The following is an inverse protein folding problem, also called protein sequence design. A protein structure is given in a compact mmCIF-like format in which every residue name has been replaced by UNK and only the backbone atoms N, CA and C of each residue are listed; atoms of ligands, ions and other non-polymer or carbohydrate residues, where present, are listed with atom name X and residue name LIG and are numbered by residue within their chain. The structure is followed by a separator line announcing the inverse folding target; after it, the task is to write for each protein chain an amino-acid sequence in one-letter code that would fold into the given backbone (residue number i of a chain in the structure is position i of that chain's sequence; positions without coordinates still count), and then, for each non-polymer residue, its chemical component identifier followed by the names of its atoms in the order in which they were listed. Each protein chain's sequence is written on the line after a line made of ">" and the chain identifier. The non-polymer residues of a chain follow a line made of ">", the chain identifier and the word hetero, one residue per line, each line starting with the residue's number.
data_IF_780902581099
#
_entry.id   IF_780902581099
#
_cell.length_a   1.000
_cell.length_b   1.000
_cell.length_c   1.000
_cell.angle_alpha   90.00
_cell.angle_beta   90.00
_cell.angle_gamma   90.00
#
_symmetry.space_group_name_H-M   'P 1'
#
loop_
_entity.id
_entity.type
_entity.pdbx_description
1 polymer ?
#
# COMPACT_ATOMS: atom_id res chain seq x y z
N UNK A 1 6.35 4.08 11.35
CA UNK A 1 5.99 2.23 11.33
C UNK A 1 5.25 1.77 12.63
N UNK A 2 4.14 0.84 11.85
CA UNK A 2 3.06 0.43 12.87
C UNK A 2 3.74 -1.04 13.35
N UNK A 3 4.63 -1.70 12.75
CA UNK A 3 5.60 -3.09 13.35
C UNK A 3 4.61 -4.00 12.50
N UNK A 4 4.51 -5.36 13.36
CA UNK A 4 3.69 -6.50 13.19
C UNK A 4 2.19 -6.86 13.46
N UNK A 5 1.25 -7.57 12.66
CA UNK A 5 0.43 -7.89 13.43
C UNK A 5 -0.77 -6.42 13.83
N UNK A 6 -0.73 -5.51 12.81
CA UNK A 6 -2.22 -4.46 13.34
C UNK A 6 -3.17 -5.21 12.85
N UNK A 7 -4.09 -4.42 13.42
CA UNK A 7 -5.57 -4.42 12.85
C UNK A 7 -5.89 -3.35 11.52
N UNK A 8 -7.03 -3.10 11.03
CA UNK A 8 -7.70 -2.36 10.07
C UNK A 8 -7.20 -1.40 10.67
N UNK A 9 -8.18 -1.05 11.85
CA UNK A 9 -8.63 0.30 12.47
C UNK A 9 -6.89 0.87 12.85
N UNK A 10 -5.96 0.14 12.95
CA UNK A 10 -4.87 0.49 13.33
C UNK A 10 -3.91 1.56 11.98
N UNK A 11 -4.55 0.90 10.67
CA UNK A 11 -4.04 1.39 9.49
C UNK A 11 -4.80 2.68 9.17
N UNK A 12 -5.41 2.80 9.78
CA UNK A 12 -6.60 4.14 9.26
C UNK A 12 -6.41 5.12 10.43
N UNK A 13 -6.16 4.79 11.63
CA UNK A 13 -6.11 5.61 12.59
C UNK A 13 -4.82 6.24 12.38
N UNK A 14 -3.29 5.72 11.43
CA UNK A 14 -1.83 6.22 11.47
C UNK A 14 -2.33 6.83 10.02
N UNK A 15 -2.92 6.20 8.97
CA UNK A 15 -3.33 7.14 7.61
C UNK A 15 -4.18 8.35 8.45
N UNK A 16 -4.94 8.75 9.26
CA UNK A 16 -5.68 9.78 9.05
C UNK A 16 -4.97 10.78 10.39
N UNK A 17 -4.27 10.26 10.98
CA UNK A 17 -3.19 10.51 11.77
C UNK A 17 -1.66 12.06 10.83
N UNK A 18 -1.51 10.28 10.18
CA UNK A 18 -0.33 10.90 9.46
C UNK A 18 -0.28 11.46 8.06
N UNK A 19 -1.29 11.93 7.63
CA UNK A 19 -1.86 11.64 6.21
C UNK A 19 -0.57 11.63 5.04
N UNK A 20 -0.38 9.60 5.12
CA UNK A 20 0.83 9.72 4.09
C UNK A 20 0.54 9.60 3.33
N UNK A 21 1.66 9.89 2.18
CA UNK A 21 1.44 9.76 0.83
C UNK A 21 1.50 8.45 0.25
N UNK A 22 2.41 7.40 1.10
CA UNK A 22 2.38 5.54 0.70
C UNK A 22 2.41 4.84 1.60
N UNK A 23 1.48 3.81 1.67
CA UNK A 23 1.21 2.83 2.69
C UNK A 23 1.96 1.82 1.87
N UNK A 24 3.12 1.40 2.70
CA UNK A 24 3.65 0.27 2.30
C UNK A 24 2.62 -1.02 3.40
N UNK A 25 2.82 -2.08 2.97
CA UNK A 25 2.17 -3.61 3.39
C UNK A 25 3.26 -4.89 3.40
N UNK A 26 3.50 -5.34 4.07
CA UNK A 26 4.26 -7.02 4.28
C UNK A 26 3.58 -7.83 4.57
N UNK A 27 3.65 -8.96 3.95
CA UNK A 27 3.60 -10.33 4.45
C UNK A 27 4.46 -11.69 4.04
N UNK A 28 4.80 -12.25 5.18
CA UNK A 28 5.89 -13.14 5.12
C UNK A 28 5.13 -14.65 4.79
N UNK A 29 3.80 -14.59 5.46
CA UNK A 29 3.06 -15.86 5.75
C UNK A 29 1.68 -16.07 4.41
N UNK A 30 1.51 -17.25 3.73
CA UNK A 30 0.39 -17.37 2.88
C UNK A 30 -0.52 -16.98 3.69
N UNK A 31 -1.38 -17.27 4.58
CA UNK A 31 -2.27 -16.84 5.98
C UNK A 31 -2.57 -15.52 6.11
N UNK A 32 -1.30 -14.92 5.55
CA UNK A 32 -1.72 -13.51 6.17
C UNK A 32 -1.85 -12.64 4.62
N UNK A 33 -1.63 -13.15 3.67
CA UNK A 33 -1.31 -12.69 2.01
C UNK A 33 -2.93 -11.59 2.30
N UNK A 34 -4.23 -12.73 2.10
CA UNK A 34 -5.46 -12.30 1.95
C UNK A 34 -6.01 -11.48 3.23
N UNK A 35 -5.65 -10.41 3.89
CA UNK A 35 -5.18 -9.76 5.16
C UNK A 35 -5.29 -8.64 4.10
N UNK A 36 -4.26 -8.19 3.61
CA UNK A 36 -3.65 -7.31 2.70
C UNK A 36 -5.20 -6.57 2.00
N UNK A 37 -5.88 -7.19 1.16
CA UNK A 37 -7.21 -7.60 0.54
C UNK A 37 -8.10 -6.68 1.62
N UNK A 38 -8.49 -7.11 2.58
CA UNK A 38 -9.34 -6.77 3.73
C UNK A 38 -8.99 -5.10 4.42
N UNK A 39 -7.92 -4.89 4.73
CA UNK A 39 -7.26 -3.43 4.64
C UNK A 39 -7.78 -2.36 3.11
N UNK A 40 -7.07 -3.27 2.01
CA UNK A 40 -7.41 -2.01 0.95
C UNK A 40 -9.10 -2.34 0.64
N UNK A 41 -9.92 -2.99 0.87
CA UNK A 41 -11.04 -3.18 0.83
C UNK A 41 -11.86 -2.13 1.94
N UNK A 42 -11.38 -2.28 3.03
CA UNK A 42 -11.70 -1.24 3.73
C UNK A 42 -11.47 0.03 3.71
N UNK A 43 -10.55 0.73 2.99
CA UNK A 43 -10.01 2.23 2.25
C UNK A 43 -10.79 2.75 1.13
N UNK A 44 -11.52 1.18 0.66
CA UNK A 44 -12.09 1.67 -0.61
C UNK A 44 -13.70 1.56 -0.18
N UNK A 45 -14.40 1.37 0.82
CA UNK A 45 -15.50 1.67 1.72
C UNK A 45 -15.30 2.98 2.39
N UNK A 46 -14.30 3.12 2.67
CA UNK A 46 -13.97 4.64 3.39
C UNK A 46 -13.90 5.45 2.70
N UNK A 47 -13.69 5.72 1.23
CA UNK A 47 -13.46 6.30 0.23
C UNK A 47 -11.76 7.06 0.06
N UNK A 48 -10.76 6.00 1.14
CA UNK A 48 -9.88 7.21 1.21
C UNK A 48 -8.78 6.24 0.39
N UNK A 49 -9.04 5.35 -0.47
CA UNK A 49 -7.84 4.09 -1.16
C UNK A 49 -7.12 5.22 -2.28
N UNK A 50 -8.23 5.72 -3.00
CA UNK A 50 -6.92 6.70 -3.86
C UNK A 50 -6.03 8.18 -3.69
N UNK A 51 -6.32 8.10 -2.45
CA UNK A 51 -5.46 9.33 -1.53
C UNK A 51 -4.24 9.12 -1.51
N UNK A 52 -3.72 8.03 -2.47
CA UNK A 52 -2.31 7.47 -1.35
C UNK A 52 -2.01 6.21 -2.27
N UNK A 53 -0.70 6.14 -2.44
CA UNK A 53 0.18 4.73 -2.73
C UNK A 53 -0.15 3.97 -2.13
N UNK A 54 -0.82 2.75 -2.66
CA UNK A 54 -0.51 1.70 -1.75
C UNK A 54 0.67 0.49 -2.17
N UNK A 55 1.54 0.49 -1.70
CA UNK A 55 2.66 -0.75 -2.15
C UNK A 55 2.71 -1.53 -1.44
N UNK A 56 2.36 -3.09 -2.07
CA UNK A 56 2.82 -4.23 -1.17
C UNK A 56 4.30 -5.13 -1.05
N UNK A 57 4.22 -5.75 -0.53
CA UNK A 57 5.56 -7.03 -0.63
C UNK A 57 5.58 -7.85 0.13
N UNK A 58 6.62 -8.99 0.10
CA UNK A 58 6.56 -10.21 1.07
C UNK A 58 7.23 -11.36 -0.22
N UNK A 59 7.72 -12.38 0.60
CA UNK A 59 8.44 -13.71 0.12
C UNK A 59 7.17 -14.40 -0.99
N UNK A 60 5.76 -14.27 -0.49
CA UNK A 60 5.17 -15.20 -1.04
C UNK A 60 4.08 -14.39 -2.18
N UNK A 61 4.53 -13.13 -2.35
CA UNK A 61 3.39 -12.21 -2.73
C UNK A 61 4.37 -12.16 -4.22
N UNK A 62 3.09 -11.59 -5.49
CA UNK A 62 3.63 -11.74 -6.90
C UNK A 62 2.87 -10.40 -7.30
N UNK A 63 3.05 -10.13 -8.42
CA UNK A 63 2.19 -8.74 -9.33
C UNK A 63 0.78 -9.22 -9.64
N UNK A 64 0.70 -10.54 -9.60
CA UNK A 64 -0.74 -10.71 -9.91
C UNK A 64 -1.52 -10.65 -9.00
N UNK A 65 -1.12 -11.39 -7.88
CA UNK A 65 -1.71 -10.94 -6.17
C UNK A 65 -2.07 -9.46 -5.90
N UNK A 66 -0.83 -8.63 -6.25
CA UNK A 66 -0.79 -7.20 -5.81
C UNK A 66 -1.67 -6.41 -6.74
N UNK A 67 -2.11 -6.43 -8.11
CA UNK A 67 -3.38 -6.03 -8.55
C UNK A 67 -4.52 -6.77 -8.44
N UNK A 68 -4.48 -8.27 -8.01
CA UNK A 68 -6.00 -8.66 -8.02
C UNK A 68 -6.71 -8.01 -6.04
N UNK A 69 -5.57 -7.56 -5.10
CA UNK A 69 -5.70 -6.59 -4.11
C UNK A 69 -6.02 -5.43 -4.52
N UNK A 70 -5.89 -5.01 -5.19
CA UNK A 70 -6.01 -3.48 -5.95
C UNK A 70 -5.00 -2.52 -4.93
N UNK A 71 -3.68 -2.82 -5.62
CA UNK A 71 -2.50 -2.29 -4.90
C UNK A 71 -1.98 -1.75 -5.92
N UNK A 72 -1.34 -0.54 -5.92
CA UNK A 72 -0.46 0.55 -6.73
C UNK A 72 0.46 -0.58 -7.58
N UNK A 73 2.00 -1.11 -6.61
CA UNK A 73 1.93 -1.84 -7.53
C UNK A 73 3.15 -3.14 -6.43
N UNK A 74 3.36 -4.18 -6.65
CA UNK A 74 3.95 -5.01 -6.17
C UNK A 74 5.57 -4.63 -6.25
N UNK A 75 6.22 -4.90 -5.07
CA UNK A 75 7.66 -4.66 -4.56
C UNK A 75 8.33 -6.08 -3.92
N UNK A 76 9.22 -6.98 -5.08
CA UNK A 76 9.65 -8.06 -4.54
C UNK A 76 11.15 -8.05 -3.49
N UNK A 77 12.14 -6.69 -3.34
CA UNK A 77 12.38 -6.79 -2.93
C UNK A 77 12.90 -4.87 -2.02
N UNK A 78 13.55 -4.61 -1.38
CA UNK A 78 13.54 -3.26 -1.12
C UNK A 78 14.34 -2.20 -2.05
N UNK A 79 14.68 -2.81 -2.43
CA UNK A 79 15.72 -1.82 -3.97
C UNK A 79 14.87 -1.00 -4.79
N UNK A 80 13.88 -2.75 -5.42
CA UNK A 80 12.74 -1.92 -6.21
C UNK A 80 11.59 -1.87 -5.36
N UNK A 81 11.56 -1.63 -4.09
CA UNK A 81 10.11 -0.65 -3.41
C UNK A 81 10.91 1.08 -3.58
N UNK A 82 12.05 0.79 -3.14
CA UNK A 82 12.21 2.62 -2.84
C UNK A 82 12.32 2.90 -4.61
N UNK A 83 12.93 2.61 -5.46
CA UNK A 83 12.33 3.06 -7.16
C UNK A 83 11.28 2.66 -7.35
N UNK A 84 10.41 2.16 -7.29
CA UNK A 84 9.06 2.31 -7.04
C UNK A 84 8.04 3.75 -6.17
N UNK A 85 8.25 4.30 -5.00
CA UNK A 85 8.13 4.85 -4.60
C UNK A 85 8.15 6.36 -5.20
N UNK A 86 9.77 6.62 -5.74
CA UNK A 86 10.05 7.55 -6.33
C UNK A 86 9.22 8.05 -7.54
N UNK A 87 9.24 6.59 -8.21
CA UNK A 87 8.42 6.81 -9.46
C UNK A 87 6.90 7.25 -9.32
N UNK A 88 6.28 6.68 -8.06
CA UNK A 88 4.73 7.05 -7.95
C UNK A 88 4.94 8.53 -7.33
N UNK A 89 6.08 9.11 -6.51
CA UNK A 89 6.30 10.02 -5.96
C UNK A 89 6.00 11.24 -7.26
N UNK A 90 7.05 11.18 -7.94
CA UNK A 90 7.07 11.82 -9.28
C UNK A 90 6.38 12.26 -9.94
N UNK A 91 5.12 10.93 -9.88
CA UNK A 91 3.71 11.13 -10.95
C UNK A 91 2.89 11.71 -10.17
N UNK A 92 2.66 11.72 -8.73
CA UNK A 92 1.67 12.75 -7.95
C UNK A 92 2.31 13.91 -7.93
N UNK A 93 3.40 14.45 -8.24
CA UNK A 93 3.56 15.92 -8.48
C UNK A 93 3.00 16.37 -9.63
N UNK A 94 3.09 15.53 -10.60
CA UNK A 94 3.58 15.78 -11.99
C UNK A 94 1.96 16.28 -12.45
N UNK A 95 0.76 15.48 -11.46
CA UNK A 95 -0.57 15.40 -11.76
C UNK A 95 -1.24 16.92 -10.84
N UNK A 96 -0.71 17.37 -9.54
CA UNK A 96 -1.04 18.62 -9.31
C UNK A 96 -0.54 19.52 -9.99
N UNK A 97 0.36 19.56 -10.91
CA UNK A 97 0.87 20.72 -12.23
C UNK A 97 0.07 20.68 -13.40
N UNK A 98 -0.86 20.00 -13.08
CA UNK A 98 -2.19 20.58 -14.38
C UNK A 98 -3.01 20.48 -14.09
N UNK A 99 -3.26 21.59 -13.44
CA UNK A 99 -4.49 21.75 -12.96
C UNK A 99 -4.54 23.56 -13.18
#
# INVERSE_FOLDING_TARGET
>A
DLGINNAVESYLDAIASEEPDILGMSALLTTTMPYMKVVIDTMIEQGIRDEMIVLVGGAPLNDEFGKAIGADAYCRDAAVAVETAKTFMARKHNQGATA
#
